data_IF_176067126788
#
_entry.id   IF_176067126788
#
_cell.length_a   1.000
_cell.length_b   1.000
_cell.length_c   1.000
_cell.angle_alpha   90.00
_cell.angle_beta   90.00
_cell.angle_gamma   90.00
#
_symmetry.space_group_name_H-M   'P 1'
#
loop_
_entity.id
_entity.type
_entity.pdbx_description
1 polymer ?
#
# COMPACT_ATOMS: atom_id res chain seq x y z
N UNK A 1 54.77 -16.02 -5.23
CA UNK A 1 53.66 -17.24 -5.92
C UNK A 1 52.51 -17.54 -5.82
N UNK A 2 51.29 -16.54 -6.61
CA UNK A 2 49.80 -16.65 -6.36
C UNK A 2 49.59 -18.27 -6.82
N UNK A 3 49.17 -18.99 -5.23
CA UNK A 3 48.62 -20.81 -5.43
C UNK A 3 47.28 -20.52 -6.63
N UNK A 4 47.59 -21.15 -7.80
CA UNK A 4 46.71 -21.26 -8.46
C UNK A 4 45.52 -22.10 -7.67
N UNK A 5 44.61 -21.50 -7.42
CA UNK A 5 43.57 -22.22 -6.46
C UNK A 5 42.79 -23.39 -7.65
N UNK A 6 42.64 -24.57 -7.09
CA UNK A 6 42.26 -25.57 -8.15
C UNK A 6 40.22 -25.15 -8.98
N UNK A 7 40.04 -24.89 -10.04
CA UNK A 7 38.94 -25.01 -10.33
C UNK A 7 38.04 -25.76 -9.71
N UNK A 8 36.66 -25.03 -9.27
CA UNK A 8 35.56 -25.29 -9.22
C UNK A 8 34.39 -26.89 -10.26
N UNK A 9 34.46 -28.00 -9.74
CA UNK A 9 33.87 -29.25 -10.25
C UNK A 9 32.72 -29.01 -9.91
N UNK A 10 31.64 -29.00 -10.80
CA UNK A 10 30.61 -30.13 -10.30
C UNK A 10 30.29 -31.24 -11.01
N UNK A 11 29.50 -32.32 -10.51
CA UNK A 11 29.63 -33.64 -11.05
C UNK A 11 28.29 -34.22 -10.60
N UNK A 12 27.32 -34.75 -11.82
CA UNK A 12 26.49 -35.73 -11.15
C UNK A 12 27.02 -36.87 -9.91
N UNK A 13 26.17 -37.20 -8.73
CA UNK A 13 26.42 -38.27 -8.28
C UNK A 13 25.07 -38.96 -7.88
N UNK A 14 25.09 -40.12 -7.71
CA UNK A 14 24.01 -40.75 -7.02
C UNK A 14 24.34 -41.33 -5.65
N UNK A 15 23.31 -41.13 -4.41
CA UNK A 15 23.15 -41.75 -3.30
C UNK A 15 22.12 -42.06 -3.18
N UNK A 16 22.23 -43.44 -2.34
CA UNK A 16 21.13 -44.84 -2.09
C UNK A 16 19.94 -44.26 -1.06
N UNK A 17 18.74 -44.15 -1.34
CA UNK A 17 17.71 -43.99 -0.81
C UNK A 17 17.80 -45.09 0.69
N UNK A 18 17.63 -44.44 2.21
CA UNK A 18 17.68 -45.79 3.15
C UNK A 18 15.76 -46.62 3.44
N UNK A 19 15.42 -46.25 2.69
CA UNK A 19 14.04 -46.27 2.63
C UNK A 19 13.29 -47.05 1.32
N UNK A 20 14.20 -46.90 0.29
CA UNK A 20 13.43 -47.48 -1.01
C UNK A 20 14.57 -48.02 -2.42
N UNK A 21 14.54 -48.62 -2.94
CA UNK A 21 15.21 -49.17 -3.69
C UNK A 21 15.47 -48.18 -4.89
N UNK A 22 15.80 -46.96 -4.73
CA UNK A 22 16.05 -46.13 -6.00
C UNK A 22 17.39 -44.85 -5.07
N UNK A 23 17.91 -44.55 -6.03
CA UNK A 23 19.22 -43.65 -6.21
C UNK A 23 18.94 -42.12 -5.88
N UNK A 24 18.55 -41.23 -5.28
CA UNK A 24 18.55 -40.03 -5.46
C UNK A 24 19.87 -39.26 -6.63
N UNK A 25 19.40 -38.38 -7.42
CA UNK A 25 20.30 -37.31 -8.39
C UNK A 25 20.76 -36.04 -7.27
N UNK A 26 22.19 -36.03 -7.52
CA UNK A 26 22.52 -35.01 -6.57
C UNK A 26 23.63 -34.14 -7.82
N UNK A 27 24.27 -33.31 -7.14
CA UNK A 27 25.44 -32.38 -7.61
C UNK A 27 26.52 -32.16 -6.58
N UNK A 28 27.15 -32.83 -6.65
CA UNK A 28 28.52 -32.96 -5.69
C UNK A 28 29.67 -31.70 -6.43
N UNK A 29 29.52 -30.73 -5.78
CA UNK A 29 30.53 -29.40 -5.52
C UNK A 29 31.73 -29.20 -5.20
N UNK A 30 32.81 -29.17 -5.74
CA UNK A 30 34.60 -29.45 -5.35
C UNK A 30 35.64 -28.74 -5.78
N UNK A 31 36.41 -27.85 -5.99
CA UNK A 31 36.05 -27.79 -4.18
C UNK A 31 35.46 -25.89 -4.26
N UNK A 32 34.72 -25.73 -3.28
CA UNK A 32 34.34 -24.68 -3.11
C UNK A 32 35.13 -23.69 -1.89
N UNK A 33 35.44 -22.35 -2.23
CA UNK A 33 36.23 -21.33 -1.02
C UNK A 33 35.68 -20.65 -0.82
N UNK A 34 35.39 -20.66 0.42
CA UNK A 34 34.52 -19.07 1.14
C UNK A 34 35.51 -17.79 1.34
N UNK A 35 36.31 -18.10 1.09
CA UNK A 35 37.68 -16.99 1.34
C UNK A 35 38.63 -17.85 0.72
N UNK A 36 39.65 -16.50 0.09
CA UNK A 36 40.67 -16.88 -1.15
C UNK A 36 41.31 -17.48 -0.33
N UNK A 37 42.04 -17.77 0.84
CA UNK A 37 42.73 -18.48 1.21
C UNK A 37 42.19 -19.42 2.42
N UNK A 38 40.95 -19.87 2.36
CA UNK A 38 40.22 -20.47 2.96
C UNK A 38 40.80 -22.43 2.80
N UNK A 39 39.80 -23.26 3.41
CA UNK A 39 39.75 -24.73 3.61
C UNK A 39 38.85 -24.72 2.24
N UNK A 40 38.90 -25.63 1.26
CA UNK A 40 37.76 -26.10 0.37
C UNK A 40 36.74 -26.87 1.34
N UNK A 41 35.75 -26.51 0.89
CA UNK A 41 34.80 -27.40 1.24
C UNK A 41 34.02 -27.97 0.34
N UNK A 42 33.27 -28.78 0.54
CA UNK A 42 32.06 -29.45 -0.83
C UNK A 42 30.22 -29.42 -0.27
N UNK A 43 29.87 -28.89 -1.47
CA UNK A 43 28.44 -28.52 -1.26
C UNK A 43 27.87 -29.88 -2.19
N UNK A 44 26.70 -30.56 -1.40
CA UNK A 44 26.15 -31.46 -2.36
C UNK A 44 24.61 -31.17 -2.41
N UNK A 45 24.03 -30.70 -3.39
CA UNK A 45 22.65 -29.91 -3.96
C UNK A 45 22.41 -31.46 -4.85
N UNK A 46 20.78 -31.40 -3.90
CA UNK A 46 19.69 -32.47 -4.38
C UNK A 46 19.06 -31.58 -5.52
N UNK A 47 18.91 -32.98 -7.06
CA UNK A 47 18.29 -32.79 -8.04
C UNK A 47 16.96 -33.02 -8.13
N UNK A 48 16.33 -33.12 -6.89
CA UNK A 48 14.24 -33.37 -6.55
C UNK A 48 14.32 -34.64 -7.72
N UNK A 49 15.37 -35.34 -7.91
CA UNK A 49 14.94 -36.73 -9.17
C UNK A 49 15.91 -37.74 -8.34
N UNK A 50 15.06 -39.05 -8.97
CA UNK A 50 15.61 -40.25 -8.33
C UNK A 50 15.65 -41.25 -9.64
N UNK A 51 16.46 -42.41 -9.35
CA UNK A 51 16.59 -43.39 -10.64
C UNK A 51 16.70 -44.72 -9.61
N UNK A 52 15.78 -45.59 -10.37
CA UNK A 52 15.66 -47.15 -10.23
C UNK A 52 16.72 -48.24 -10.90
N UNK A 53 17.24 -48.07 -12.02
CA UNK A 53 18.12 -48.83 -12.95
C UNK A 53 19.14 -48.91 -13.31
N UNK A 54 19.98 -47.66 -12.32
CA UNK A 54 21.58 -47.33 -12.49
C UNK A 54 22.22 -48.42 -13.29
N UNK A 55 23.03 -48.20 -14.56
CA UNK A 55 24.12 -49.41 -15.01
C UNK A 55 25.59 -48.70 -14.29
N UNK A 56 26.00 -49.98 -13.40
CA UNK A 56 27.11 -50.31 -12.49
C UNK A 56 28.08 -50.56 -13.30
N UNK A 57 29.80 -49.49 -13.03
CA UNK A 57 30.63 -49.42 -13.78
C UNK A 57 31.77 -50.87 -13.26
N UNK A 58 31.74 -51.95 -13.56
CA UNK A 58 32.29 -53.05 -12.70
C UNK A 58 33.63 -52.76 -12.27
N UNK A 59 34.74 -52.33 -13.95
CA UNK A 59 36.04 -52.02 -13.95
C UNK A 59 35.87 -51.05 -12.47
N UNK A 60 35.35 -50.23 -12.20
CA UNK A 60 35.86 -48.87 -11.30
C UNK A 60 35.04 -48.75 -9.77
N UNK A 61 35.92 -49.44 -9.25
CA UNK A 61 35.82 -49.63 -7.64
C UNK A 61 35.71 -47.84 -7.14
N UNK A 62 34.08 -47.46 -6.57
CA UNK A 62 34.07 -46.54 -6.01
C UNK A 62 33.95 -46.40 -4.09
N UNK A 63 33.87 -47.46 -3.66
CA UNK A 63 34.32 -48.14 -2.04
C UNK A 63 34.23 -49.47 -2.62
N UNK A 64 35.61 -49.77 -1.41
CA UNK A 64 35.40 -50.77 -0.26
C UNK A 64 34.92 -50.56 1.21
N UNK A 65 34.07 -51.45 1.72
CA UNK A 65 33.57 -51.26 2.81
C UNK A 65 34.05 -52.67 4.02
N UNK A 66 34.21 -52.62 5.18
CA UNK A 66 35.08 -52.85 6.37
C UNK A 66 34.31 -54.26 6.37
N UNK A 67 33.35 -54.92 5.69
CA UNK A 67 32.75 -55.87 5.70
C UNK A 67 32.99 -56.83 4.32
N UNK A 68 34.29 -56.59 3.48
CA UNK A 68 34.85 -56.39 2.55
C UNK A 68 33.80 -56.42 1.16
N UNK A 69 32.87 -55.83 1.26
CA UNK A 69 31.61 -55.48 0.04
C UNK A 69 32.72 -54.44 -0.69
N UNK A 70 31.76 -54.80 -2.36
CA UNK A 70 32.70 -53.07 -3.03
C UNK A 70 31.29 -52.46 -3.65
N UNK A 71 30.96 -51.35 -4.02
CA UNK A 71 30.29 -50.13 -4.68
C UNK A 71 31.13 -49.61 -5.58
N UNK A 72 30.37 -49.59 -6.93
CA UNK A 72 31.46 -49.09 -8.10
C UNK A 72 30.63 -47.80 -8.35
N UNK A 73 31.30 -47.29 -9.35
CA UNK A 73 30.80 -46.14 -9.70
C UNK A 73 29.65 -46.31 -10.98
N UNK A 74 28.47 -45.48 -11.24
CA UNK A 74 27.84 -45.24 -12.05
C UNK A 74 28.57 -45.25 -13.26
N UNK A 75 28.17 -46.53 -14.40
CA UNK A 75 28.45 -46.15 -16.24
C UNK A 75 28.50 -44.95 -16.27
N UNK A 76 29.06 -43.90 -17.64
CA UNK A 76 28.60 -42.80 -17.87
C UNK A 76 29.08 -43.19 -19.49
N UNK A 77 27.85 -42.46 -20.12
CA UNK A 77 28.18 -42.34 -21.87
C UNK A 77 29.30 -41.55 -22.10
N UNK A 78 29.34 -40.96 -23.51
CA UNK A 78 30.80 -40.40 -24.24
C UNK A 78 30.55 -38.68 -23.53
N UNK A 79 29.44 -38.05 -23.10
CA UNK A 79 29.22 -36.80 -22.95
C UNK A 79 29.33 -36.65 -20.90
N UNK A 80 29.85 -38.03 -20.62
CA UNK A 80 30.09 -38.07 -19.06
C UNK A 80 28.63 -38.29 -18.23
N UNK A 81 27.50 -38.48 -19.02
CA UNK A 81 26.38 -38.45 -18.33
C UNK A 81 25.66 -39.87 -17.87
N UNK A 82 25.27 -40.33 -16.32
CA UNK A 82 25.02 -41.32 -16.00
C UNK A 82 23.94 -41.68 -16.73
N UNK A 83 24.38 -43.37 -17.01
CA UNK A 83 23.75 -44.85 -17.75
C UNK A 83 22.74 -45.30 -16.94
N UNK A 84 21.44 -45.42 -17.57
CA UNK A 84 20.53 -45.97 -16.70
C UNK A 84 19.94 -47.01 -17.79
N UNK A 85 19.28 -48.52 -17.22
CA UNK A 85 18.38 -49.41 -18.14
C UNK A 85 17.03 -48.57 -18.50
N UNK A 86 16.20 -47.85 -17.76
CA UNK A 86 14.75 -47.42 -17.91
C UNK A 86 15.09 -46.20 -19.01
N UNK A 87 14.05 -45.83 -19.77
CA UNK A 87 14.22 -44.36 -20.64
C UNK A 87 14.00 -43.27 -19.49
N UNK A 88 12.92 -43.22 -19.06
CA UNK A 88 12.94 -42.67 -17.89
C UNK A 88 13.67 -42.03 -16.42
N UNK A 89 14.30 -43.15 -16.25
CA UNK A 89 15.89 -42.68 -15.52
C UNK A 89 16.95 -42.18 -16.38
N UNK A 90 16.76 -42.46 -17.43
CA UNK A 90 17.71 -41.62 -18.34
C UNK A 90 17.54 -40.44 -18.36
N UNK A 91 16.11 -40.30 -19.27
CA UNK A 91 15.73 -38.78 -18.93
C UNK A 91 15.70 -38.00 -17.30
N UNK A 92 16.00 -38.54 -16.41
CA UNK A 92 16.33 -38.00 -14.99
C UNK A 92 17.49 -38.02 -14.94
N UNK A 93 18.83 -38.52 -15.03
CA UNK A 93 19.70 -38.11 -15.30
C UNK A 93 20.61 -37.19 -16.30
N UNK A 94 19.70 -36.88 -17.38
CA UNK A 94 19.84 -35.91 -18.69
C UNK A 94 19.77 -34.42 -17.62
N UNK A 95 18.36 -34.20 -17.44
CA UNK A 95 17.95 -33.79 -16.90
C UNK A 95 18.98 -32.93 -15.23
N UNK A 96 19.64 -33.75 -14.75
CA UNK A 96 20.24 -33.80 -13.31
C UNK A 96 21.78 -33.10 -14.34
N UNK A 97 22.41 -33.66 -15.68
CA UNK A 97 23.55 -32.63 -16.20
C UNK A 97 23.25 -31.74 -17.06
N UNK A 98 22.06 -31.51 -17.05
CA UNK A 98 21.80 -30.00 -17.84
C UNK A 98 21.22 -29.21 -16.19
N UNK A 99 21.32 -29.51 -15.55
CA UNK A 99 21.48 -28.62 -14.04
C UNK A 99 22.43 -28.75 -13.36
N UNK A 100 23.58 -29.85 -13.63
CA UNK A 100 24.90 -29.67 -13.53
C UNK A 100 25.89 -28.65 -14.19
N UNK A 101 25.39 -28.24 -15.66
CA UNK A 101 25.94 -27.36 -17.08
C UNK A 101 25.45 -25.88 -16.17
N UNK A 102 24.58 -25.91 -15.89
CA UNK A 102 24.40 -24.47 -15.40
C UNK A 102 24.96 -24.00 -13.82
N UNK A 103 25.31 -25.10 -13.21
CA UNK A 103 26.19 -25.00 -11.91
C UNK A 103 27.70 -24.58 -12.16
N UNK A 104 28.16 -25.40 -13.34
CA UNK A 104 29.62 -24.93 -13.86
C UNK A 104 29.58 -24.11 -14.18
N UNK A 105 28.89 -23.72 -15.21
CA UNK A 105 28.90 -21.81 -15.71
C UNK A 105 28.58 -21.23 -14.90
N UNK A 106 27.55 -20.68 -13.53
CA UNK A 106 27.77 -20.02 -12.52
C UNK A 106 29.24 -19.94 -11.46
N UNK A 107 29.57 -21.05 -11.31
CA UNK A 107 31.18 -21.51 -10.87
C UNK A 107 32.45 -20.83 -11.66
N UNK A 108 32.56 -21.28 -12.92
CA UNK A 108 33.30 -21.13 -13.94
C UNK A 108 33.27 -19.42 -14.00
N UNK A 109 31.79 -18.68 -14.07
CA UNK A 109 32.12 -17.05 -14.16
C UNK A 109 32.01 -16.72 -12.47
N UNK A 110 31.93 -16.89 -11.51
CA UNK A 110 32.48 -16.63 -10.15
C UNK A 110 33.64 -16.44 -10.17
N UNK A 111 34.86 -16.89 -10.85
CA UNK A 111 36.40 -16.62 -10.85
C UNK A 111 37.36 -15.66 -11.95
N UNK A 112 35.40 -15.06 -12.72
CA UNK A 112 36.06 -14.34 -14.26
C UNK A 112 35.71 -12.83 -13.87
N UNK A 113 34.55 -12.73 -12.38
CA UNK A 113 33.92 -11.51 -12.52
C UNK A 113 34.52 -10.81 -11.21
N UNK A 114 35.37 -9.42 -11.04
CA UNK A 114 35.69 -8.58 -10.04
C UNK A 114 34.07 -8.35 -9.64
N UNK A 115 33.96 -7.88 -8.16
CA UNK A 115 33.02 -7.62 -7.41
C UNK A 115 32.05 -6.40 -8.23
N UNK A 116 33.10 -5.91 -8.75
CA UNK A 116 32.06 -4.55 -9.71
C UNK A 116 31.82 -4.83 -10.79
N UNK A 117 32.16 -5.89 -11.56
CA UNK A 117 31.62 -6.67 -12.75
C UNK A 117 30.07 -7.71 -12.51
N UNK A 118 30.06 -8.31 -11.07
CA UNK A 118 29.26 -9.09 -11.07
C UNK A 118 28.43 -8.08 -10.37
N UNK A 119 28.48 -6.97 -9.85
CA UNK A 119 27.16 -6.17 -9.47
C UNK A 119 26.83 -5.43 -10.66
N UNK A 120 27.62 -4.90 -11.44
CA UNK A 120 27.06 -4.38 -13.32
C UNK A 120 26.00 -5.62 -13.75
N UNK A 121 26.18 -7.07 -13.53
CA UNK A 121 25.74 -7.88 -14.09
C UNK A 121 24.32 -8.18 -13.49
N UNK A 122 24.77 -8.58 -12.10
CA UNK A 122 23.72 -8.30 -11.40
C UNK A 122 22.61 -7.29 -11.73
N UNK A 123 22.97 -5.88 -11.67
CA UNK A 123 22.14 -4.94 -12.09
C UNK A 123 21.63 -5.15 -13.48
N UNK A 124 22.23 -5.08 -14.87
CA UNK A 124 21.90 -5.45 -15.81
C UNK A 124 20.43 -6.72 -15.59
N UNK A 125 20.71 -7.47 -15.26
CA UNK A 125 19.75 -8.92 -15.14
C UNK A 125 18.46 -8.26 -14.13
N UNK A 126 18.54 -7.35 -12.82
CA UNK A 126 17.54 -6.29 -12.66
C UNK A 126 16.73 -5.18 -13.42
N UNK A 127 17.61 -4.68 -14.55
CA UNK A 127 17.16 -3.82 -15.38
C UNK A 127 16.34 -4.49 -16.00
N UNK A 128 15.89 -5.88 -16.40
CA UNK A 128 15.43 -6.65 -17.76
C UNK A 128 14.14 -7.11 -16.72
N UNK A 129 13.99 -6.98 -15.57
CA UNK A 129 12.62 -7.78 -14.65
C UNK A 129 11.46 -7.11 -14.92
N UNK A 130 10.35 -7.57 -15.24
CA UNK A 130 9.02 -6.38 -15.35
C UNK A 130 8.51 -5.60 -14.37
N UNK A 131 8.64 -4.65 -14.50
CA UNK A 131 8.30 -3.48 -13.35
C UNK A 131 6.45 -3.71 -12.96
N UNK A 132 5.57 -4.32 -14.15
CA UNK A 132 4.33 -4.46 -13.78
C UNK A 132 4.13 -5.69 -12.89
N UNK A 133 5.13 -6.42 -13.14
CA UNK A 133 4.81 -7.86 -12.17
C UNK A 133 5.17 -7.21 -10.92
N UNK A 134 6.33 -7.04 -10.64
CA UNK A 134 6.91 -6.16 -9.79
C UNK A 134 6.04 -5.16 -8.59
N UNK A 135 5.26 -4.79 -9.27
CA UNK A 135 4.24 -3.59 -8.71
C UNK A 135 2.99 -4.47 -8.17
N UNK A 136 2.45 -5.62 -8.66
CA UNK A 136 1.70 -6.68 -8.23
C UNK A 136 2.47 -7.22 -7.35
N UNK A 137 3.59 -7.46 -6.88
CA UNK A 137 3.86 -8.08 -5.75
C UNK A 137 4.53 -6.85 -4.54
N UNK A 138 4.40 -6.00 -4.98
CA UNK A 138 4.08 -4.76 -4.01
C UNK A 138 2.71 -4.63 -3.50
N UNK A 139 2.10 -4.80 -3.95
CA UNK A 139 0.73 -4.73 -3.44
C UNK A 139 0.56 -5.83 -2.31
N UNK A 140 0.68 -6.90 -2.51
CA UNK A 140 0.56 -8.10 -1.64
C UNK A 140 1.30 -7.67 -0.65
N UNK A 141 2.65 -7.49 -0.48
CA UNK A 141 3.54 -7.24 0.47
C UNK A 141 3.18 -5.79 1.32
N UNK A 142 2.75 -4.60 0.51
CA UNK A 142 2.03 -3.62 1.76
C UNK A 142 0.72 -4.10 2.28
N UNK A 143 0.09 -4.72 1.59
CA UNK A 143 -1.12 -5.00 2.41
C UNK A 143 -1.76 -5.88 3.46
N UNK A 144 -0.54 -6.54 3.41
CA UNK A 144 -0.68 -7.82 4.98
C UNK A 144 -1.35 -7.00 5.71
N UNK A 145 -0.93 -5.45 5.84
CA UNK A 145 -1.24 -4.70 6.54
C UNK A 145 -2.40 -3.46 6.93
N UNK A 146 -2.35 -2.77 5.81
CA UNK A 146 -3.14 -1.64 5.50
C UNK A 146 -4.55 -2.04 5.36
N UNK A 147 -5.47 -0.80 5.11
CA UNK A 147 -6.55 -1.18 4.75
C UNK A 147 -7.19 -1.65 3.44
N UNK A 148 -8.27 -2.30 3.44
CA UNK A 148 -9.10 -2.39 1.73
C UNK A 148 -9.25 -1.15 1.00
N UNK A 149 -9.38 -0.27 1.43
CA UNK A 149 -9.32 0.73 1.06
C UNK A 149 -8.46 1.48 -0.07
N UNK A 150 -7.00 1.10 -0.02
CA UNK A 150 -5.84 1.62 0.10
C UNK A 150 -5.25 0.58 -0.86
N UNK A 151 -5.33 -0.77 -0.93
CA UNK A 151 -5.58 -1.68 -1.42
C UNK A 151 -6.58 -1.75 -3.42
N UNK A 152 -7.64 -1.52 -2.72
CA UNK A 152 -8.30 -0.87 -4.19
C UNK A 152 -7.95 -0.05 -5.05
N UNK A 153 -7.27 1.19 -4.38
CA UNK A 153 -6.64 2.62 -5.33
C UNK A 153 -5.13 1.62 -5.56
N UNK A 154 -4.53 0.99 -5.03
CA UNK A 154 -3.28 -0.17 -5.82
C UNK A 154 -3.67 -0.87 -6.55
N UNK A 155 -4.28 -1.85 -6.60
CA UNK A 155 -4.99 -2.55 -7.47
C UNK A 155 -5.31 -1.76 -9.45
N UNK A 156 -6.03 -0.82 -8.83
CA UNK A 156 -6.65 0.37 -9.75
C UNK A 156 -5.63 0.95 -10.84
N UNK A 157 -4.17 1.33 -9.62
CA UNK A 157 -3.08 1.59 -10.50
C UNK A 157 -2.33 0.60 -11.41
N UNK A 158 -2.70 -0.62 -10.89
CA UNK A 158 -2.15 -1.92 -11.51
C UNK A 158 -2.75 -1.66 -12.99
N UNK A 159 -4.11 -1.99 -12.76
CA UNK A 159 -4.94 -1.87 -14.05
C UNK A 159 -4.44 -0.65 -14.97
N UNK A 160 -4.05 0.26 -14.52
CA UNK A 160 -3.52 1.36 -15.19
C UNK A 160 -2.45 1.35 -16.01
N UNK A 161 -1.73 0.44 -15.16
CA UNK A 161 -0.26 0.35 -15.55
C UNK A 161 -0.52 0.00 -16.97
N UNK A 162 -1.45 -1.45 -16.97
CA UNK A 162 -1.54 -2.10 -18.08
C UNK A 162 -2.24 -1.58 -19.16
N UNK A 163 -3.05 -1.02 -19.43
CA UNK A 163 -3.81 -0.09 -20.01
C UNK A 163 -2.71 0.81 -20.58
N UNK A 164 -1.53 1.13 -19.68
CA UNK A 164 -0.89 2.76 -20.39
C UNK A 164 0.30 1.77 -21.05
N UNK A 165 0.71 0.73 -20.64
CA UNK A 165 1.67 -0.33 -21.33
C UNK A 165 0.69 -1.35 -23.00
N UNK A 166 -0.30 -0.81 -22.68
CA UNK A 166 -0.82 -1.58 -23.80
C UNK A 166 -0.64 -3.09 -23.51
N UNK A 167 -0.53 -3.64 -22.60
CA UNK A 167 -0.23 -5.10 -22.57
C UNK A 167 0.68 -5.42 -20.87
N UNK A 168 1.10 -6.11 -20.61
CA UNK A 168 1.41 -6.52 -18.88
C UNK A 168 3.21 -6.36 -18.75
N UNK A 169 3.44 -5.73 -19.99
CA UNK A 169 5.29 -5.71 -19.68
C UNK A 169 5.43 -4.30 -19.56
N UNK A 170 6.24 -3.53 -18.64
CA UNK A 170 7.25 -2.24 -18.70
C UNK A 170 8.73 -2.91 -17.97
N UNK A 171 9.75 -3.02 -18.39
CA UNK A 171 10.83 -3.65 -18.32
C UNK A 171 11.91 -2.40 -17.16
N UNK A 172 12.02 -2.57 -16.19
CA UNK A 172 12.63 -1.41 -15.58
C UNK A 172 13.78 -0.65 -16.27
N UNK A 173 14.62 -1.06 -17.28
CA UNK A 173 15.73 -0.10 -18.76
C UNK A 173 14.82 0.74 -19.30
N UNK A 174 13.47 0.78 -19.55
CA UNK A 174 12.50 1.24 -20.17
C UNK A 174 11.82 2.47 -19.11
N UNK A 175 11.96 2.67 -17.57
CA UNK A 175 11.71 3.39 -16.80
C UNK A 175 13.11 4.44 -17.08
N UNK A 176 12.38 5.84 -17.42
CA UNK A 176 13.10 7.09 -17.65
C UNK A 176 11.69 8.07 -17.47
N UNK A 177 12.90 9.57 -17.14
CA UNK A 177 11.73 11.03 -16.64
C UNK A 177 10.87 10.35 -17.97
N UNK A 178 11.03 10.08 -19.04
CA UNK A 178 10.03 10.48 -20.19
C UNK A 178 8.85 9.81 -19.93
N UNK A 179 8.90 8.40 -19.52
CA UNK A 179 7.79 7.32 -19.16
C UNK A 179 6.90 8.16 -17.89
N UNK A 180 7.77 8.62 -17.17
CA UNK A 180 7.22 9.27 -16.10
C UNK A 180 6.37 10.10 -16.16
N UNK A 181 6.46 11.13 -16.91
CA UNK A 181 5.85 12.09 -17.01
C UNK A 181 4.60 11.80 -18.00
N UNK A 182 4.85 10.86 -19.73
CA UNK A 182 3.88 10.23 -19.98
C UNK A 182 2.61 9.91 -19.25
N UNK A 183 3.21 8.72 -18.55
CA UNK A 183 2.31 8.05 -17.39
C UNK A 183 1.99 9.38 -16.57
N UNK A 184 2.06 10.13 -15.92
CA UNK A 184 1.59 11.33 -15.30
C UNK A 184 0.23 12.29 -15.77
N UNK A 185 0.98 12.33 -17.65
CA UNK A 185 -0.60 12.84 -18.68
C UNK A 185 -1.41 11.49 -18.66
N UNK A 186 -1.04 10.79 -18.93
CA UNK A 186 -2.14 9.20 -19.33
C UNK A 186 -2.85 9.51 -17.87
N UNK A 187 -2.19 9.97 -16.75
CA UNK A 187 -3.50 10.00 -15.58
C UNK A 187 -4.47 10.66 -15.05
N UNK A 188 -4.53 11.95 -16.13
CA UNK A 188 -5.31 13.18 -16.45
C UNK A 188 -6.01 12.59 -17.38
N UNK A 189 -6.65 11.76 -17.97
CA UNK A 189 -7.21 11.44 -18.85
C UNK A 189 -7.69 9.50 -18.78
N UNK A 190 -7.54 8.79 -17.62
CA UNK A 190 -7.13 7.70 -17.41
C UNK A 190 -8.84 7.45 -16.96
N UNK A 191 -8.90 6.09 -17.79
CA UNK A 191 -10.71 5.88 -17.40
C UNK A 191 -10.92 5.63 -16.13
N UNK A 192 -12.60 5.47 -15.67
CA UNK A 192 -13.08 6.26 -14.49
C UNK A 192 -12.59 4.34 -13.90
N UNK A 193 -13.43 3.49 -14.82
CA UNK A 193 -12.85 1.96 -14.97
C UNK A 193 -14.39 1.56 -14.41
N UNK A 194 -14.75 0.27 -14.00
CA UNK A 194 -16.15 -0.42 -13.82
C UNK A 194 -16.92 -0.40 -15.17
N UNK A 195 -18.61 -0.12 -14.57
CA UNK A 195 -19.24 0.66 -15.45
C UNK A 195 -19.65 2.03 -15.27
N UNK A 196 -18.53 2.83 -15.19
CA UNK A 196 -18.75 4.31 -15.19
C UNK A 196 -17.88 4.85 -16.40
N UNK A 197 -18.67 5.21 -17.62
CA UNK A 197 -17.91 6.17 -18.27
C UNK A 197 -17.11 7.30 -17.84
N UNK A 198 -16.42 7.96 -18.62
CA UNK A 198 -15.66 9.22 -17.97
C UNK A 198 -14.20 8.77 -17.54
N UNK A 199 -13.13 9.64 -17.45
CA UNK A 199 -12.05 10.03 -16.73
C UNK A 199 -11.90 9.85 -15.27
N UNK A 200 -10.68 9.76 -14.60
CA UNK A 200 -10.57 10.16 -13.30
C UNK A 200 -10.95 11.50 -12.91
N UNK A 201 -11.01 11.71 -12.00
CA UNK A 201 -11.17 13.30 -11.30
C UNK A 201 -9.64 13.68 -11.46
N UNK A 202 -9.55 14.52 -11.46
CA UNK A 202 -7.82 15.09 -11.20
C UNK A 202 -7.42 14.90 -9.74
N UNK A 203 -8.39 14.99 -8.79
CA UNK A 203 -7.60 14.95 -7.60
C UNK A 203 -7.52 12.94 -7.30
N UNK A 204 -8.04 12.50 -7.91
CA UNK A 204 -8.12 10.75 -8.52
C UNK A 204 -6.44 10.60 -8.78
N UNK A 205 -6.27 11.36 -10.13
CA UNK A 205 -5.50 11.20 -10.43
C UNK A 205 -3.82 11.70 -9.79
N UNK A 206 -4.20 12.80 -9.00
CA UNK A 206 -3.26 12.75 -7.73
C UNK A 206 -2.87 11.74 -6.99
N UNK A 207 -4.10 11.10 -6.42
CA UNK A 207 -3.57 9.79 -5.28
C UNK A 207 -3.26 8.71 -6.15
N UNK A 208 -3.69 8.21 -7.50
CA UNK A 208 -2.96 6.87 -8.25
C UNK A 208 -1.48 7.71 -8.99
N UNK A 209 -1.13 8.84 -9.26
CA UNK A 209 0.18 9.00 -9.48
C UNK A 209 0.99 9.05 -8.62
N UNK A 210 0.88 9.39 -7.04
CA UNK A 210 1.14 9.20 -5.79
C UNK A 210 1.59 7.96 -5.66
N UNK A 211 0.27 6.98 -5.65
CA UNK A 211 0.85 5.33 -6.22
C UNK A 211 2.18 5.05 -6.54
N UNK A 212 2.03 5.17 -7.74
CA UNK A 212 2.88 5.04 -8.81
C UNK A 212 4.23 5.42 -8.66
N UNK A 213 4.60 6.48 -8.25
CA UNK A 213 5.47 7.24 -7.53
C UNK A 213 6.27 6.60 -6.33
N UNK A 214 5.39 6.23 -5.58
CA UNK A 214 5.61 5.09 -3.94
C UNK A 214 6.43 4.01 -4.26
N UNK A 215 5.78 2.93 -5.09
CA UNK A 215 6.38 1.99 -6.04
C UNK A 215 7.33 1.94 -6.80
N UNK A 216 8.09 3.33 -7.63
CA UNK A 216 9.48 3.34 -7.93
C UNK A 216 10.20 3.87 -7.14
N UNK A 217 9.74 4.77 -5.94
CA UNK A 217 10.78 4.70 -4.79
C UNK A 217 11.48 3.30 -4.11
N UNK A 218 9.96 2.39 -3.73
CA UNK A 218 10.53 1.08 -3.47
C UNK A 218 11.47 0.33 -4.28
N UNK A 219 11.09 0.06 -5.62
CA UNK A 219 12.02 0.04 -6.77
C UNK A 219 13.63 0.38 -6.78
N UNK A 220 13.41 1.75 -6.07
CA UNK A 220 15.16 2.32 -5.91
C UNK A 220 15.55 1.50 -4.63
N UNK A 221 14.69 1.41 -3.72
CA UNK A 221 15.09 0.79 -2.33
C UNK A 221 15.79 -0.86 -2.65
N UNK A 222 14.64 -1.60 -3.29
CA UNK A 222 15.25 -2.83 -3.57
C UNK A 222 16.12 -3.06 -4.65
N UNK A 223 17.11 -2.25 -5.03
CA UNK A 223 17.76 -1.99 -6.04
C UNK A 223 18.21 -2.41 -7.67
N UNK A 224 16.40 -2.08 -7.96
CA UNK A 224 15.81 -2.42 -9.82
C UNK A 224 16.31 -0.97 -9.94
N UNK A 225 16.04 -0.39 -9.32
CA UNK A 225 16.35 1.45 -10.15
C UNK A 225 17.82 1.89 -9.95
N UNK A 226 19.04 2.65 -10.25
CA UNK A 226 19.93 3.10 -10.27
C UNK A 226 19.75 4.19 -9.45
N UNK A 227 18.55 5.05 -10.07
CA UNK A 227 18.52 6.76 -9.63
C UNK A 227 17.38 6.42 -9.09
N UNK A 228 16.64 7.10 -7.78
CA UNK A 228 15.30 7.54 -7.24
C UNK A 228 14.93 8.56 -8.17
N UNK A 229 13.89 7.66 -9.40
CA UNK A 229 13.03 8.95 -10.50
C UNK A 229 11.85 9.42 -10.03
N UNK A 230 11.23 8.51 -8.73
CA UNK A 230 10.15 9.33 -7.78
C UNK A 230 10.63 10.98 -7.33
N UNK A 231 11.74 10.99 -7.13
CA UNK A 231 12.14 12.38 -6.70
C UNK A 231 12.23 13.57 -7.47
N UNK A 232 12.37 13.54 -9.16
CA UNK A 232 12.86 13.99 -9.65
C UNK A 232 11.57 14.33 -10.69
N UNK A 233 10.22 13.85 -10.70
CA UNK A 233 9.25 13.81 -11.30
C UNK A 233 8.32 14.97 -10.09
N UNK A 234 8.00 15.81 -10.32
CA UNK A 234 7.07 17.02 -9.98
C UNK A 234 5.36 16.02 -9.55
N UNK A 235 4.72 16.10 -8.59
CA UNK A 235 3.54 15.42 -8.61
C UNK A 235 2.49 16.00 -9.58
N UNK A 236 1.39 15.11 -9.84
CA UNK A 236 0.10 16.07 -9.89
C UNK A 236 -0.52 17.21 -9.00
N UNK A 237 -0.61 18.53 -9.50
CA UNK A 237 -1.07 19.61 -8.89
C UNK A 237 -2.66 19.10 -8.38
N UNK A 238 -2.98 19.21 -7.10
CA UNK A 238 -4.28 19.09 -6.41
C UNK A 238 -5.22 20.46 -7.11
N UNK A 239 -6.51 19.95 -7.29
CA UNK A 239 -7.55 21.18 -7.63
C UNK A 239 -8.27 21.28 -5.89
N UNK A 240 -7.94 22.29 -5.68
CA UNK A 240 -9.36 22.93 -4.43
C UNK A 240 -10.92 22.37 -4.71
N UNK A 241 -11.27 21.27 -3.91
CA UNK A 241 -12.39 21.46 -4.29
C UNK A 241 -13.30 21.76 -3.43
N UNK A 242 -14.31 22.60 -3.16
CA UNK A 242 -15.16 23.82 -2.56
C UNK A 242 -15.93 22.48 -1.46
N UNK A 243 -15.57 22.71 -0.63
CA UNK A 243 -16.56 21.65 0.45
C UNK A 243 -17.99 22.50 0.85
N UNK A 244 -19.03 21.77 0.44
CA UNK A 244 -20.45 21.97 0.97
C UNK A 244 -20.46 21.76 2.45
N UNK A 245 -21.23 22.95 2.81
CA UNK A 245 -21.66 22.53 4.61
C UNK A 245 -22.94 23.18 4.35
N UNK A 246 -23.72 23.14 5.64
CA UNK A 246 -24.90 23.93 5.85
C UNK A 246 -25.00 25.24 7.08
N UNK A 247 -25.64 26.43 6.39
CA UNK A 247 -25.71 27.33 7.30
C UNK A 247 -26.63 26.69 8.95
N UNK A 248 -26.95 27.30 9.72
CA UNK A 248 -27.42 27.54 10.49
C UNK A 248 -28.94 27.53 10.39
N UNK A 249 -29.04 28.71 9.58
CA UNK A 249 -30.76 28.34 8.72
C UNK A 249 -31.34 26.88 8.46
N UNK A 250 -30.08 26.31 7.54
CA UNK A 250 -30.10 25.24 6.61
C UNK A 250 -30.23 23.87 7.36
N UNK A 251 -29.60 23.89 8.47
CA UNK A 251 -29.47 23.12 9.25
C UNK A 251 -30.39 22.74 9.86
N UNK A 252 -31.37 24.11 10.53
CA UNK A 252 -32.40 24.07 11.57
C UNK A 252 -33.21 23.71 10.87
N UNK A 253 -33.52 24.08 9.42
CA UNK A 253 -34.39 23.54 8.19
C UNK A 253 -34.59 22.00 8.18
N UNK A 254 -33.33 21.55 8.32
CA UNK A 254 -32.62 19.99 7.94
C UNK A 254 -33.37 19.28 8.99
N UNK A 255 -32.87 19.89 10.33
CA UNK A 255 -33.44 19.65 11.68
C UNK A 255 -35.11 19.26 11.88
N UNK A 256 -35.54 19.92 11.22
CA UNK A 256 -37.35 19.99 11.24
C UNK A 256 -38.13 19.31 10.34
N UNK A 257 -37.44 19.04 9.61
CA UNK A 257 -37.51 18.15 7.91
C UNK A 257 -37.57 16.73 8.33
N UNK A 258 -38.70 15.83 8.14
CA UNK A 258 -39.09 14.30 8.41
C UNK A 258 -38.11 13.83 7.52
N UNK A 259 -37.46 12.82 8.19
CA UNK A 259 -36.95 11.39 7.20
C UNK A 259 -37.25 10.24 7.28
N UNK A 260 -37.48 9.72 6.17
CA UNK A 260 -37.67 7.83 5.89
C UNK A 260 -36.80 7.11 6.69
N UNK A 261 -35.72 7.30 7.15
CA UNK A 261 -34.51 6.88 7.94
C UNK A 261 -33.86 7.60 9.29
N UNK A 262 -35.00 7.80 10.13
CA UNK A 262 -34.61 8.52 11.53
C UNK A 262 -33.49 7.79 11.75
N UNK A 263 -32.49 7.10 11.82
CA UNK A 263 -31.04 6.93 11.99
C UNK A 263 -30.49 7.53 11.50
N UNK A 264 -30.84 7.77 10.25
CA UNK A 264 -29.65 8.38 9.37
C UNK A 264 -29.63 10.01 9.77
N UNK A 265 -30.91 10.74 9.75
CA UNK A 265 -31.26 12.08 10.71
C UNK A 265 -30.63 12.33 11.72
N UNK A 266 -30.98 11.30 13.00
CA UNK A 266 -30.12 11.44 14.31
C UNK A 266 -28.63 11.53 14.14
N UNK A 267 -27.90 10.27 13.35
CA UNK A 267 -26.62 10.47 13.27
C UNK A 267 -25.71 11.22 12.44
N UNK A 268 -26.82 12.22 11.31
CA UNK A 268 -25.95 12.97 10.47
C UNK A 268 -26.12 14.62 11.44
N UNK A 269 -27.12 14.56 12.23
CA UNK A 269 -27.20 15.89 13.81
C UNK A 269 -26.38 15.63 14.27
N UNK A 270 -26.14 14.67 14.45
CA UNK A 270 -24.77 14.15 15.86
C UNK A 270 -23.51 14.84 15.34
N UNK A 271 -23.51 14.09 14.14
CA UNK A 271 -22.18 14.64 13.38
C UNK A 271 -22.37 16.03 12.92
N UNK A 272 -23.20 17.16 12.92
CA UNK A 272 -23.28 18.02 12.77
C UNK A 272 -22.94 19.04 14.36
N UNK A 273 -23.10 18.33 15.15
CA UNK A 273 -23.23 18.75 16.55
C UNK A 273 -22.01 18.36 17.56
N UNK A 274 -21.24 17.34 16.83
CA UNK A 274 -20.03 17.15 17.54
C UNK A 274 -18.81 17.09 16.52
N UNK A 275 -19.05 17.25 15.34
CA UNK A 275 -17.99 16.53 14.32
C UNK A 275 -17.14 15.15 14.15
N UNK A 276 -17.81 14.54 14.61
CA UNK A 276 -17.62 13.14 14.52
C UNK A 276 -17.91 12.44 12.94
N UNK A 277 -16.74 11.48 12.91
CA UNK A 277 -16.70 10.93 11.53
C UNK A 277 -17.92 10.04 11.34
N UNK A 278 -18.96 9.42 10.02
CA UNK A 278 -19.78 8.25 9.83
C UNK A 278 -19.26 6.93 10.88
N UNK A 279 -17.88 6.36 10.47
CA UNK A 279 -17.63 5.41 10.76
C UNK A 279 -17.58 5.25 12.70
N UNK A 280 -17.04 6.48 12.74
CA UNK A 280 -16.39 6.67 14.52
C UNK A 280 -18.20 6.83 14.99
N UNK A 281 -19.21 7.32 14.38
CA UNK A 281 -20.57 7.43 14.88
C UNK A 281 -21.03 5.85 15.05
N UNK A 282 -21.02 5.14 13.96
CA UNK A 282 -21.20 3.50 13.82
C UNK A 282 -21.23 3.03 14.67
N UNK A 283 -19.80 2.97 15.40
CA UNK A 283 -18.95 2.05 15.94
C UNK A 283 -18.74 2.85 17.68
N UNK A 284 -19.91 3.77 17.66
CA UNK A 284 -20.12 4.12 19.00
C UNK A 284 -20.84 3.39 20.12
N UNK A 285 -20.59 3.11 21.05
CA UNK A 285 -20.94 2.81 22.10
C UNK A 285 -21.49 3.69 23.47
N UNK A 286 -22.57 2.72 24.18
CA UNK A 286 -23.18 3.48 25.33
C UNK A 286 -22.34 3.55 26.12
N UNK A 287 -21.17 2.39 26.91
CA UNK A 287 -20.35 2.77 27.51
C UNK A 287 -19.15 3.98 27.43
N UNK A 288 -18.92 4.34 26.63
CA UNK A 288 -18.11 5.41 25.82
C UNK A 288 -18.35 6.94 25.70
N UNK A 289 -19.96 6.85 26.62
CA UNK A 289 -20.50 8.59 26.60
C UNK A 289 -20.93 7.95 28.25
N UNK A 290 -20.02 9.44 28.71
CA UNK A 290 -20.02 9.25 30.15
C UNK A 290 -20.18 10.70 30.65
N UNK A 291 -21.19 10.97 31.77
CA UNK A 291 -20.92 12.21 32.70
C UNK A 291 -19.94 12.53 33.02
N UNK A 292 -19.76 13.78 32.85
CA UNK A 292 -17.94 14.50 33.95
C UNK A 292 -18.90 15.48 34.59
N UNK A 293 -19.10 15.52 35.02
CA UNK A 293 -20.11 16.68 36.07
C UNK A 293 -21.02 17.24 35.68
N UNK A 294 -20.93 18.77 35.07
CA UNK A 294 -22.41 18.70 34.25
C UNK A 294 -22.42 18.64 32.47
N UNK A 295 -21.36 17.75 32.24
CA UNK A 295 -21.37 18.10 30.69
C UNK A 295 -20.91 16.16 30.17
N UNK A 296 -21.56 16.43 29.02
CA UNK A 296 -21.56 14.86 28.39
C UNK A 296 -20.28 14.79 27.95
N UNK A 297 -19.55 13.92 27.73
CA UNK A 297 -18.32 13.31 27.11
C UNK A 297 -18.57 11.92 26.43
N UNK A 298 -17.94 12.34 25.53
CA UNK A 298 -17.72 11.00 24.24
C UNK A 298 -15.82 10.65 24.62
N UNK A 299 -15.81 8.64 25.00
CA UNK A 299 -14.89 8.54 24.89
C UNK A 299 -14.07 7.24 24.32
N UNK A 300 -13.80 7.80 23.00
CA UNK A 300 -13.32 6.65 21.84
C UNK A 300 -12.51 6.55 21.05
N UNK A 301 -11.95 5.66 20.44
CA UNK A 301 -10.93 5.66 20.09
C UNK A 301 -10.73 5.51 18.32
N UNK A 302 -10.50 6.70 17.71
CA UNK A 302 -10.76 7.12 16.35
C UNK A 302 -10.80 6.14 15.58
N UNK A 303 -11.38 5.33 14.34
CA UNK A 303 -11.27 4.13 13.92
C UNK A 303 -10.38 4.25 12.32
N UNK A 304 -10.18 5.65 12.07
CA UNK A 304 -9.46 6.20 10.90
C UNK A 304 -7.71 6.61 11.73
N UNK A 305 -7.36 7.01 12.64
CA UNK A 305 -6.53 7.45 13.21
C UNK A 305 -5.83 7.02 14.44
N UNK A 306 -6.57 6.08 15.21
CA UNK A 306 -5.97 5.05 16.20
C UNK A 306 -6.08 6.02 17.32
N UNK A 307 -6.42 7.51 16.96
CA UNK A 307 -6.18 8.07 18.45
C UNK A 307 -7.41 8.36 19.41
N UNK A 308 -6.99 8.29 20.54
CA UNK A 308 -7.83 8.19 21.81
C UNK A 308 -8.36 9.58 21.97
N UNK A 309 -9.89 10.09 21.61
CA UNK A 309 -10.55 10.97 21.88
C UNK A 309 -11.51 11.23 22.99
N UNK A 310 -11.54 12.44 23.23
CA UNK A 310 -12.02 12.59 24.96
C UNK A 310 -12.80 14.23 24.36
N UNK A 311 -14.22 14.10 23.60
CA UNK A 311 -14.51 14.68 23.18
C UNK A 311 -16.00 15.60 24.09
N UNK A 312 -15.88 16.65 24.74
CA UNK A 312 -17.09 17.04 25.48
C UNK A 312 -18.49 17.04 24.09
N UNK A 313 -19.50 17.24 24.69
CA UNK A 313 -20.77 16.79 23.91
C UNK A 313 -21.81 17.92 24.65
N UNK A 314 -22.65 18.39 23.62
CA UNK A 314 -23.71 19.60 24.26
C UNK A 314 -25.06 18.23 25.03
N UNK A 315 -25.45 18.49 25.32
CA UNK A 315 -27.13 18.22 26.01
C UNK A 315 -27.83 17.33 24.88
N UNK A 316 -28.22 18.54 23.52
CA UNK A 316 -28.99 18.67 22.52
C UNK A 316 -27.90 17.23 21.50
N UNK A 317 -26.86 17.19 21.83
CA UNK A 317 -25.99 16.38 20.98
C UNK A 317 -26.47 14.95 21.90
N UNK A 318 -26.34 14.69 23.41
CA UNK A 318 -26.61 13.56 23.55
C UNK A 318 -28.29 13.31 23.77
N UNK A 319 -28.93 14.42 23.59
CA UNK A 319 -30.49 13.75 23.23
C UNK A 319 -30.60 12.90 21.99
N UNK A 320 -30.00 13.69 20.88
CA UNK A 320 -29.79 12.86 19.67
C UNK A 320 -29.27 11.17 19.62
N UNK A 321 -28.55 10.66 21.14
CA UNK A 321 -28.07 9.49 21.00
C UNK A 321 -29.61 8.47 21.37
N UNK A 322 -30.66 9.35 21.76
CA UNK A 322 -31.80 8.30 22.67
C UNK A 322 -31.78 7.57 23.73
N UNK A 323 -33.12 6.73 24.00
CA UNK A 323 -32.84 6.29 25.36
C UNK A 323 -31.30 5.34 25.68
N UNK A 324 -30.69 5.58 26.81
CA UNK A 324 -29.22 4.93 27.36
C UNK A 324 -29.66 3.44 27.29
N UNK A 325 -28.91 2.53 26.97
CA UNK A 325 -28.93 1.48 26.98
C UNK A 325 -27.57 0.76 27.05
N UNK A 326 -27.81 -0.52 27.92
CA UNK A 326 -26.43 -1.12 28.10
C UNK A 326 -24.96 -0.63 27.33
N UNK A 327 -24.18 -0.41 28.26
CA UNK A 327 -22.64 -0.16 28.08
C UNK A 327 -22.51 -0.43 26.49
N UNK A 328 -22.38 -1.95 26.05
CA UNK A 328 -21.93 -2.82 25.16
C UNK A 328 -22.80 -2.60 23.93
N UNK A 329 -23.68 -1.80 23.91
CA UNK A 329 -24.66 -1.56 22.93
C UNK A 329 -24.50 -0.33 21.75
N UNK A 330 -24.61 -0.44 20.98
CA UNK A 330 -24.46 0.77 19.73
C UNK A 330 -25.31 1.89 20.14
N UNK A 331 -24.84 2.71 20.28
CA UNK A 331 -26.06 4.34 20.22
C UNK A 331 -26.43 4.47 18.97
N UNK A 332 -26.28 4.03 17.89
CA UNK A 332 -26.43 4.23 16.55
C UNK A 332 -26.78 3.18 15.87
N UNK A 333 -27.28 2.15 16.81
CA UNK A 333 -27.57 0.96 16.08
C UNK A 333 -28.66 0.65 15.16
N UNK A 334 -28.18 -0.25 14.24
CA UNK A 334 -28.70 0.15 12.45
C UNK A 334 -28.32 1.11 11.50
N UNK A 335 -27.37 2.00 11.97
CA UNK A 335 -27.00 2.89 10.82
C UNK A 335 -25.98 2.54 9.28
N UNK A 336 -26.52 1.99 8.88
CA UNK A 336 -26.06 1.31 7.82
C UNK A 336 -24.39 1.98 7.12
N UNK A 337 -23.96 1.51 6.38
CA UNK A 337 -22.30 1.68 5.89
C UNK A 337 -22.78 2.97 5.07
N UNK A 338 -21.60 3.78 4.47
CA UNK A 338 -21.49 4.88 3.91
C UNK A 338 -21.79 4.89 2.04
N UNK A 339 -21.20 3.82 1.71
CA UNK A 339 -22.35 3.40 0.39
C UNK A 339 -24.02 2.98 -0.45
N UNK A 340 -24.73 2.90 1.71
CA UNK A 340 -25.80 2.29 1.69
C UNK A 340 -26.71 3.88 1.95
N UNK A 341 -25.98 5.05 2.93
CA UNK A 341 -26.36 6.27 3.08
C UNK A 341 -26.74 7.30 1.95
N UNK A 342 -26.26 6.96 1.28
CA UNK A 342 -25.73 8.14 -0.26
C UNK A 342 -27.44 8.61 -0.61
N UNK A 343 -28.34 7.85 -1.01
CA UNK A 343 -29.45 7.68 -1.54
C UNK A 343 -30.89 8.24 -0.79
N UNK A 344 -30.98 7.55 0.64
CA UNK A 344 -32.03 8.32 1.47
C UNK A 344 -31.17 9.52 1.87
N UNK A 345 -29.70 10.00 2.41
CA UNK A 345 -29.90 11.40 2.78
C UNK A 345 -29.87 12.36 1.97
N UNK A 346 -29.87 11.73 0.23
CA UNK A 346 -30.13 12.82 -1.02
C UNK A 346 -31.80 12.92 -1.01
N UNK A 347 -32.42 12.45 -1.04
CA UNK A 347 -34.00 12.15 -0.46
C UNK A 347 -34.14 13.35 0.83
N UNK A 348 -33.32 13.08 1.85
CA UNK A 348 -33.98 14.16 2.81
C UNK A 348 -33.46 15.22 2.47
N UNK A 349 -32.36 15.67 1.93
CA UNK A 349 -32.07 16.69 1.73
C UNK A 349 -33.09 17.38 0.44
N UNK A 350 -33.29 16.36 -0.27
CA UNK A 350 -34.17 17.19 -1.31
C UNK A 350 -35.43 17.37 -0.87
N UNK A 351 -36.64 17.04 0.07
CA UNK A 351 -37.20 17.22 0.88
C UNK A 351 -37.51 18.46 1.79
N UNK A 352 -35.89 18.65 2.44
CA UNK A 352 -36.37 19.86 3.33
C UNK A 352 -35.91 21.48 2.14
N UNK A 353 -35.73 21.24 0.51
CA UNK A 353 -35.85 21.84 0.22
C UNK A 353 -34.39 22.69 -0.59
N UNK A 354 -33.05 22.27 0.16
CA UNK A 354 -31.87 22.52 0.36
C UNK A 354 -31.45 21.78 -0.79
N UNK A 355 -30.65 22.90 -1.69
CA UNK A 355 -29.97 22.58 -2.96
C UNK A 355 -28.82 22.26 -2.95
N UNK A 356 -27.94 21.99 -2.00
CA UNK A 356 -26.69 21.70 -1.85
C UNK A 356 -26.11 20.84 -2.38
N UNK A 357 -24.80 19.64 -2.64
CA UNK A 357 -24.92 18.49 -2.22
C UNK A 357 -24.68 18.11 -1.17
N UNK A 358 -24.96 17.60 -0.08
CA UNK A 358 -24.34 17.00 0.99
C UNK A 358 -24.71 15.89 0.63
N UNK A 359 -23.51 15.70 1.54
CA UNK A 359 -22.98 14.04 1.72
C UNK A 359 -22.78 13.99 3.31
N UNK A 360 -22.94 12.53 4.17
CA UNK A 360 -22.60 12.69 4.99
C UNK A 360 -21.48 13.52 5.71
N UNK A 361 -20.90 13.25 5.36
CA UNK A 361 -19.15 14.21 5.75
C UNK A 361 -19.22 15.35 5.70
N UNK A 362 -20.41 16.30 4.92
CA UNK A 362 -20.59 17.84 5.04
C UNK A 362 -21.28 17.75 6.40
N UNK A 363 -21.55 17.32 7.11
CA UNK A 363 -22.17 17.58 8.59
C UNK A 363 -21.35 17.75 9.51
N UNK A 364 -20.35 16.70 9.46
CA UNK A 364 -18.95 17.55 10.07
C UNK A 364 -17.82 18.82 9.39
N UNK A 365 -18.03 19.16 8.33
CA UNK A 365 -17.44 20.48 7.56
C UNK A 365 -18.30 21.18 8.31
N UNK A 366 -19.67 21.10 7.86
CA UNK A 366 -20.30 21.99 8.86
C UNK A 366 -20.27 22.51 10.32
N UNK A 367 -20.10 21.36 11.13
CA UNK A 367 -19.51 21.68 12.75
C UNK A 367 -18.21 22.16 12.57
N UNK A 368 -17.25 22.16 12.12
CA UNK A 368 -16.12 22.99 11.84
C UNK A 368 -16.38 24.32 11.41
N UNK A 369 -16.52 24.57 10.14
CA UNK A 369 -17.17 26.00 9.64
C UNK A 369 -18.35 26.38 10.57
N UNK A 370 -19.28 26.19 11.26
CA UNK A 370 -20.15 26.64 12.39
C UNK A 370 -19.40 27.15 13.54
N UNK A 371 -18.29 26.19 13.86
CA UNK A 371 -17.55 26.42 14.96
C UNK A 371 -16.38 27.64 15.20
N UNK A 372 -15.91 27.93 13.66
CA UNK A 372 -15.04 28.56 13.64
C UNK A 372 -15.88 29.85 13.20
N UNK A 373 -17.16 30.03 12.57
CA UNK A 373 -18.17 31.04 12.54
C UNK A 373 -18.48 31.85 14.03
N UNK A 374 -18.51 30.97 14.97
CA UNK A 374 -18.79 30.99 16.28
C UNK A 374 -17.50 31.39 17.07
N UNK A 375 -16.42 31.96 16.46
CA UNK A 375 -15.24 32.80 17.52
C UNK A 375 -14.82 31.44 17.99
N UNK A 376 -14.98 30.04 17.88
CA UNK A 376 -13.71 28.95 18.75
C UNK A 376 -12.76 29.32 17.05
N UNK A 377 -11.46 28.91 18.63
CA UNK A 377 -10.47 29.12 17.58
C UNK A 377 -9.79 27.52 16.98
N UNK A 378 -9.50 27.82 15.72
CA UNK A 378 -8.90 26.72 14.85
C UNK A 378 -8.01 25.28 15.83
N UNK A 379 -7.33 25.73 16.69
CA UNK A 379 -6.69 24.29 16.98
C UNK A 379 -7.73 24.00 18.26
N UNK A 380 -8.39 24.42 18.65
CA UNK A 380 -9.49 23.66 19.51
C UNK A 380 -10.46 23.40 18.18
N UNK A 381 -10.96 23.38 17.63
CA UNK A 381 -11.56 23.19 16.14
C UNK A 381 -11.26 21.73 15.85
N UNK A 382 -9.71 22.11 15.16
CA UNK A 382 -8.75 21.09 15.03
C UNK A 382 -9.15 19.94 16.16
N UNK A 383 -8.67 20.35 17.35
CA UNK A 383 -8.67 18.84 18.14
C UNK A 383 -10.19 18.44 18.47
N UNK A 384 -11.36 19.01 18.66
CA UNK A 384 -12.70 18.49 18.60
C UNK A 384 -12.53 17.54 17.73
N UNK A 385 -12.21 18.16 16.25
CA UNK A 385 -12.25 16.79 14.65
C UNK A 385 -11.08 15.65 15.08
N UNK A 386 -10.17 15.66 16.36
CA UNK A 386 -9.53 14.95 16.08
C UNK A 386 -8.26 14.72 14.91
N UNK A 387 -7.74 16.00 14.47
CA UNK A 387 -7.12 16.13 13.19
C UNK A 387 -5.29 16.12 14.01
N UNK A 388 -5.02 15.03 13.30
CA UNK A 388 -3.41 15.35 13.68
C UNK A 388 -2.24 16.82 13.33
N UNK A 389 -2.67 16.97 11.95
CA UNK A 389 -2.23 18.66 11.48
C UNK A 389 -3.31 19.43 11.27
N UNK A 390 -3.30 20.48 11.46
CA UNK A 390 -4.37 21.88 11.51
C UNK A 390 -4.14 22.36 10.08
N UNK A 391 -3.13 21.98 9.58
CA UNK A 391 -3.54 22.46 8.14
C UNK A 391 -4.75 21.70 7.88
N UNK A 392 -5.16 20.84 8.06
CA UNK A 392 -6.10 19.81 7.94
C UNK A 392 -7.63 20.62 7.73
N UNK A 393 -7.63 21.26 8.51
CA UNK A 393 -8.64 22.96 9.42
C UNK A 393 -8.45 23.83 9.13
N UNK A 394 -7.41 24.11 8.40
CA UNK A 394 -7.50 25.44 7.58
C UNK A 394 -8.32 25.38 6.11
N UNK A 395 -8.90 24.40 5.68
CA UNK A 395 -9.72 24.47 4.65
C UNK A 395 -11.07 25.32 5.06
N UNK A 396 -11.49 24.76 6.29
CA UNK A 396 -12.67 26.00 6.95
C UNK A 396 -12.59 27.37 6.80
N UNK A 397 -11.56 27.78 7.39
CA UNK A 397 -11.10 29.07 7.76
C UNK A 397 -11.32 30.24 6.71
N UNK A 398 -11.14 29.56 5.17
CA UNK A 398 -11.71 30.38 3.81
C UNK A 398 -12.80 30.70 3.77
N UNK A 399 -13.78 30.20 4.62
CA UNK A 399 -15.23 29.87 4.05
C UNK A 399 -15.73 31.40 5.01
N UNK A 400 -14.97 31.92 6.67
CA UNK A 400 -15.26 32.94 7.30
C UNK A 400 -14.98 34.03 7.58
N UNK A 401 -15.28 34.66 6.14
CA UNK A 401 -15.48 36.03 5.92
C UNK A 401 -15.91 37.43 6.63
N UNK A 402 -17.04 37.02 7.28
CA UNK A 402 -17.50 37.76 8.69
C UNK A 402 -16.39 38.15 9.46
N UNK A 403 -15.45 37.23 10.09
CA UNK A 403 -14.19 37.58 10.63
C UNK A 403 -13.29 38.21 9.84
N UNK A 404 -13.44 38.54 8.89
CA UNK A 404 -12.23 39.44 8.25
C UNK A 404 -12.55 40.85 8.05
N UNK A 405 -14.07 40.82 7.98
CA UNK A 405 -14.72 42.21 8.24
C UNK A 405 -14.53 42.85 9.44
N UNK A 406 -14.92 41.94 10.47
CA UNK A 406 -14.66 42.20 11.79
C UNK A 406 -12.82 42.65 12.25
N UNK A 407 -12.19 41.62 12.24
CA UNK A 407 -10.88 42.07 12.29
C UNK A 407 -10.61 43.40 11.29
N UNK A 408 -10.75 43.95 10.40
CA UNK A 408 -10.64 44.94 9.54
C UNK A 408 -10.97 45.97 10.38
N UNK A 409 -12.48 45.95 11.08
CA UNK A 409 -13.42 47.18 11.47
C UNK A 409 -12.34 47.41 13.13
N UNK A 410 -11.62 45.75 13.62
CA UNK A 410 -10.95 46.03 14.87
C UNK A 410 -10.21 47.63 15.12
N UNK A 411 -9.56 47.57 13.90
CA UNK A 411 -8.26 48.55 14.33
C UNK A 411 -8.74 49.81 13.87
N UNK A 412 -9.49 50.93 14.75
CA UNK A 412 -9.81 52.55 14.83
C UNK A 412 -8.36 53.18 15.31
N UNK A 413 -8.38 53.77 14.52
CA UNK A 413 -7.63 54.99 14.96
C UNK A 413 -7.56 56.57 14.73
N UNK A 414 -7.57 57.08 15.66
CA UNK A 414 -8.30 58.80 15.53
C UNK A 414 -7.73 59.68 14.84
N UNK A 415 -8.20 59.71 13.61
CA UNK A 415 -7.55 60.56 12.68
C UNK A 415 -8.23 62.21 12.88
N UNK A 416 -7.40 62.60 13.35
CA UNK A 416 -7.69 63.75 13.88
C UNK A 416 -8.16 64.88 12.36
N UNK A 417 -8.90 65.09 12.71
CA UNK A 417 -9.25 66.20 11.69
C UNK A 417 -8.49 68.02 11.12
N UNK A 418 -7.21 67.39 10.63
CA UNK A 418 -6.77 68.34 10.17
C UNK A 418 -7.03 69.00 8.22
N UNK A 419 -8.49 69.28 8.56
CA UNK A 419 -8.75 70.19 7.46
C UNK A 419 -10.18 71.12 7.91
N UNK A 420 -10.23 71.85 9.15
CA UNK A 420 -11.03 73.01 8.71
C UNK A 420 -10.35 74.41 8.89
N UNK A 421 -8.85 74.53 8.59
CA UNK A 421 -8.43 76.17 8.40
C UNK A 421 -7.70 76.80 7.10
N UNK A 422 -8.35 76.58 6.42
CA UNK A 422 -8.30 77.06 4.79
C UNK A 422 -9.48 77.27 4.15
N UNK A 423 -10.12 78.40 4.55
CA UNK A 423 -11.30 78.89 3.46
C UNK A 423 -11.83 79.97 5.14
N UNK A 424 -10.99 80.65 5.18
CA UNK A 424 -11.07 82.78 5.05
C UNK A 424 -10.33 83.56 4.55
#
# INVERSE_FOLDING_TARGET
MKKKLANTKCTVKLRKSEYRDEWYLMIDIYPVYKTPNGKPHRIKEGVNRSVTTPIWDKSHIAKTHPDGSVTYKPRRDANGVIMCRSAADNESCLYADKVRELRQREYDNQDLYTDTEAAMAAQSERSQCNFIEYFKVEIDRRHKVNSESIRINWNRVYELLKIFAKGDVILFSDIDLKLLEDFKQFMLTAPQGGKKKGTVSRNTAVTYFSIFKAALKQAFIDGYLTIDLSAKVKGIPEQESRREYLTMEELNILAATPCDKPIIKRAALFSALTGMRHVDIQKLKWGEIVKDGDHWRVNFTQQKTKGVEYTPISEQAYQLCGERLDGNRLVFEGLPDPSWISKPLERWIKVSGITKHITFHCFRHTFATLQLANGTDIYTVSKMLGHTNVKTTQIYTKVVDAKKESAADAIKINLSSENESEKS
#
